data_IF_212309603741
#
_entry.id   IF_212309603741
#
_cell.length_a   1.000
_cell.length_b   1.000
_cell.length_c   1.000
_cell.angle_alpha   90.00
_cell.angle_beta   90.00
_cell.angle_gamma   90.00
#
_symmetry.space_group_name_H-M   'P 1'
#
loop_
_entity.id
_entity.type
_entity.pdbx_description
1 polymer ?
#
# COMPACT_ATOMS: atom_id res chain seq x y z
N UNK A 1 21.56 3.07 7.26
CA UNK A 1 20.21 2.30 7.92
C UNK A 1 19.15 2.73 6.96
N UNK A 2 18.73 1.85 6.11
CA UNK A 2 17.27 2.00 4.99
C UNK A 2 16.62 1.52 5.89
N UNK A 3 15.30 2.31 5.46
CA UNK A 3 14.23 2.11 6.26
C UNK A 3 13.46 1.04 4.99
N UNK A 4 13.46 -0.11 5.59
CA UNK A 4 12.68 -1.43 5.22
C UNK A 4 11.67 -0.34 5.37
N UNK A 5 10.81 -0.88 3.59
CA UNK A 5 9.31 -1.14 2.56
C UNK A 5 8.30 -0.86 4.32
N UNK A 6 7.40 -0.04 4.75
CA UNK A 6 6.54 -0.43 5.31
C UNK A 6 5.21 -0.92 5.06
N UNK A 7 5.59 -2.18 6.22
CA UNK A 7 4.02 -2.91 5.70
C UNK A 7 2.95 -2.24 6.32
N UNK A 8 1.62 -2.27 5.64
CA UNK A 8 0.40 -1.51 6.58
C UNK A 8 -0.31 -2.78 7.59
N UNK A 9 0.71 -3.38 8.29
CA UNK A 9 -0.13 -5.08 8.42
C UNK A 9 -1.61 -5.03 8.76
N UNK A 10 -2.55 -3.91 9.13
CA UNK A 10 -3.86 -3.65 9.26
C UNK A 10 -4.41 -4.10 8.25
N UNK A 11 -3.91 -3.22 6.91
CA UNK A 11 -4.47 -3.24 5.62
C UNK A 11 -4.57 -4.34 5.08
N UNK A 12 -2.72 -5.11 5.28
CA UNK A 12 -2.59 -6.44 4.47
C UNK A 12 -3.60 -7.90 5.06
N UNK A 13 -3.85 -7.39 6.29
CA UNK A 13 -5.27 -8.48 7.04
C UNK A 13 -5.61 -8.95 6.79
N UNK A 14 -6.06 -7.47 6.83
CA UNK A 14 -8.28 -7.27 5.78
C UNK A 14 -7.93 -7.93 4.67
N UNK A 15 -7.15 -7.54 3.43
CA UNK A 15 -7.23 -8.28 2.57
C UNK A 15 -6.80 -9.43 2.26
N UNK A 16 -6.17 -10.46 3.20
CA UNK A 16 -5.75 -11.80 3.09
C UNK A 16 -7.30 -12.36 3.26
N UNK A 17 -8.12 -11.74 4.61
CA UNK A 17 -9.25 -12.09 5.43
C UNK A 17 -10.40 -12.32 4.27
N UNK A 18 -9.94 -10.93 3.41
CA UNK A 18 -10.94 -10.61 2.11
C UNK A 18 -10.93 -11.69 0.95
N UNK A 19 -9.23 -12.25 0.67
CA UNK A 19 -9.54 -13.11 -0.41
C UNK A 19 -9.45 -15.16 0.44
N UNK A 20 -9.31 -15.15 1.33
CA UNK A 20 -9.50 -16.31 1.72
C UNK A 20 -11.08 -16.13 2.24
N UNK A 21 -12.11 -15.31 1.61
CA UNK A 21 -13.55 -15.31 2.02
C UNK A 21 -13.38 -15.63 3.38
N UNK A 22 -12.93 -14.88 4.23
CA UNK A 22 -12.80 -15.43 5.93
C UNK A 22 -14.31 -14.30 6.40
N UNK A 23 -15.39 -14.69 6.90
CA UNK A 23 -16.32 -13.67 7.80
C UNK A 23 -15.71 -13.23 8.76
N UNK A 24 -16.09 -11.79 8.50
CA UNK A 24 -15.60 -11.03 9.28
C UNK A 24 -16.04 -11.15 11.05
N UNK A 25 -17.30 -11.11 10.76
CA UNK A 25 -17.77 -11.14 12.18
C UNK A 25 -17.61 -12.62 13.00
N UNK A 26 -17.27 -13.65 12.74
CA UNK A 26 -16.94 -14.92 12.87
C UNK A 26 -14.99 -14.94 13.28
N UNK A 27 -14.48 -14.38 12.80
CA UNK A 27 -13.37 -13.86 12.93
C UNK A 27 -13.07 -13.18 13.97
N UNK A 28 -13.60 -11.73 14.21
CA UNK A 28 -13.89 -11.46 15.42
C UNK A 28 -14.25 -12.09 16.73
N UNK A 29 -14.76 -12.95 16.67
CA UNK A 29 -15.61 -13.96 17.44
C UNK A 29 -13.97 -14.74 17.76
N UNK A 30 -13.38 -15.58 16.98
CA UNK A 30 -12.19 -16.20 16.78
C UNK A 30 -11.03 -15.75 17.55
N UNK A 31 -11.52 -14.59 17.23
CA UNK A 31 -10.03 -13.47 17.94
C UNK A 31 -10.54 -13.29 19.25
N UNK A 32 -11.25 -13.23 19.90
CA UNK A 32 -11.69 -12.85 21.40
C UNK A 32 -12.12 -11.10 20.89
N UNK A 33 -12.14 -10.59 19.72
CA UNK A 33 -12.54 -9.23 19.24
C UNK A 33 -14.29 -9.04 19.12
N UNK A 34 -15.01 -8.40 19.62
CA UNK A 34 -15.85 -7.32 18.29
C UNK A 34 -15.61 -7.13 17.25
N UNK A 35 -16.40 -6.69 16.19
CA UNK A 35 -16.06 -6.37 14.67
C UNK A 35 -15.84 -5.04 15.02
N UNK A 36 -16.09 -4.17 15.79
CA UNK A 36 -15.65 -2.51 15.84
C UNK A 36 -14.14 -3.06 16.46
N UNK A 37 -13.95 -3.55 16.93
CA UNK A 37 -12.67 -4.05 17.74
C UNK A 37 -11.64 -4.13 16.73
N UNK A 38 -11.65 -5.00 15.80
CA UNK A 38 -11.20 -5.46 14.68
C UNK A 38 -11.02 -4.65 13.47
N UNK A 39 -11.97 -3.84 13.48
CA UNK A 39 -11.51 -2.40 12.53
C UNK A 39 -10.77 -1.66 13.01
N UNK A 40 -10.84 -1.66 14.37
CA UNK A 40 -9.62 -0.55 14.79
C UNK A 40 -8.01 -0.87 14.05
N UNK A 41 -7.82 -2.60 14.21
CA UNK A 41 -6.53 -2.91 13.81
C UNK A 41 -6.57 -2.55 12.30
N UNK A 42 -7.50 -3.31 11.61
CA UNK A 42 -6.82 -2.69 9.95
C UNK A 42 -6.83 -1.28 9.91
N UNK A 43 -7.03 -0.40 10.43
CA UNK A 43 -6.67 0.86 10.34
C UNK A 43 -4.87 1.23 11.12
N UNK A 44 -4.38 0.23 11.40
CA UNK A 44 -3.20 -0.33 12.41
C UNK A 44 -2.01 0.01 11.63
N UNK A 45 -0.79 0.62 11.35
CA UNK A 45 0.15 0.82 9.94
C UNK A 45 1.06 -0.50 10.83
N UNK A 46 1.50 -0.80 12.10
CA UNK A 46 1.78 -1.60 12.72
C UNK A 46 0.92 -2.05 13.93
N UNK A 47 1.18 -3.74 13.99
CA UNK A 47 0.12 -3.96 15.10
C UNK A 47 0.73 -4.60 15.46
N UNK A 48 0.61 -4.38 17.21
CA UNK A 48 1.92 -4.95 18.15
C UNK A 48 2.50 -6.74 18.01
N UNK A 49 2.75 -7.04 18.12
CA UNK A 49 3.79 -8.23 17.44
C UNK A 49 3.01 -9.46 18.26
N UNK A 50 2.82 -9.36 19.82
CA UNK A 50 1.54 -10.48 20.21
C UNK A 50 0.34 -10.68 19.81
N UNK A 51 -0.25 -9.28 19.41
CA UNK A 51 -1.44 -9.04 18.75
C UNK A 51 -1.55 -9.39 17.26
N UNK A 52 -0.90 -9.49 16.82
CA UNK A 52 -0.30 -9.79 15.29
C UNK A 52 -0.46 -11.47 15.02
N UNK A 53 -0.02 -12.20 15.99
CA UNK A 53 0.37 -13.59 15.57
C UNK A 53 -1.14 -13.90 16.94
N UNK A 54 -1.65 -13.25 17.10
CA UNK A 54 -3.12 -14.08 18.06
C UNK A 54 -4.16 -13.63 16.72
N UNK A 55 -4.15 -12.40 15.94
CA UNK A 55 -5.21 -12.51 14.69
C UNK A 55 -4.41 -13.53 13.56
N UNK A 56 -3.37 -13.64 13.47
CA UNK A 56 -2.82 -14.86 12.58
C UNK A 56 -2.91 -15.83 12.68
N UNK A 57 -3.23 -16.44 14.00
CA UNK A 57 -3.49 -17.95 14.42
C UNK A 57 -4.96 -18.38 14.23
N UNK A 58 -5.52 -17.03 14.15
CA UNK A 58 -7.04 -17.02 14.45
C UNK A 58 -7.43 -17.75 12.45
N UNK A 59 -6.61 -17.82 11.96
CA UNK A 59 -6.61 -18.48 10.48
C UNK A 59 -5.37 -19.27 10.08
N UNK A 60 -5.68 -20.07 9.35
CA UNK A 60 -4.20 -20.66 8.79
C UNK A 60 -3.19 -19.99 8.05
N UNK A 61 -2.65 -19.13 8.58
CA UNK A 61 -1.62 -18.60 8.28
C UNK A 61 -0.31 -18.02 8.80
N UNK A 62 0.66 -18.60 8.31
CA UNK A 62 2.26 -18.49 9.11
C UNK A 62 2.19 -16.70 9.52
N UNK A 63 3.11 -16.22 10.46
CA UNK A 63 4.07 -14.86 9.90
C UNK A 63 4.31 -14.98 8.86
N UNK A 64 4.99 -15.92 8.59
CA UNK A 64 6.65 -16.12 7.60
C UNK A 64 5.44 -15.35 6.31
N UNK A 65 4.17 -16.17 6.38
CA UNK A 65 3.05 -16.45 4.83
C UNK A 65 2.63 -15.25 5.24
N UNK A 66 2.15 -14.34 6.29
CA UNK A 66 1.91 -12.85 6.14
C UNK A 66 2.88 -12.40 5.65
N UNK A 67 3.78 -12.09 5.66
CA UNK A 67 4.86 -10.84 5.36
C UNK A 67 5.24 -11.14 3.86
N UNK A 68 5.48 -12.30 3.66
CA UNK A 68 5.44 -12.83 1.90
C UNK A 68 4.39 -13.06 1.30
N UNK A 69 3.15 -12.51 1.63
CA UNK A 69 1.97 -12.90 1.29
C UNK A 69 1.87 -12.52 -0.05
N UNK A 70 1.35 -13.02 -1.18
CA UNK A 70 1.41 -12.54 -2.44
C UNK A 70 0.06 -13.06 -3.18
N UNK A 71 -0.71 -11.37 -3.17
CA UNK A 71 -2.03 -11.47 -3.32
C UNK A 71 -2.85 -11.30 -4.69
N UNK A 72 -1.72 -10.98 -5.76
CA UNK A 72 -1.50 -10.63 -6.90
C UNK A 72 -0.67 -11.66 -7.97
N UNK A 73 -0.55 -13.05 -7.78
CA UNK A 73 0.24 -13.87 -8.46
C UNK A 73 0.18 -13.44 -9.61
N UNK A 74 1.19 -13.27 -11.03
CA UNK A 74 0.98 -13.11 -12.30
C UNK A 74 0.05 -12.27 -12.75
N UNK A 75 -0.06 -10.25 -11.68
CA UNK A 75 -0.29 -9.45 -12.97
C UNK A 75 0.90 -8.51 -13.05
N UNK A 76 0.91 -7.78 -14.15
CA UNK A 76 2.35 -6.78 -14.60
C UNK A 76 1.85 -5.82 -13.61
N UNK A 77 3.54 -5.33 -13.19
CA UNK A 77 3.91 -4.57 -11.94
C UNK A 77 3.38 -3.30 -12.47
N UNK A 78 2.59 -2.32 -11.84
CA UNK A 78 1.51 -1.10 -12.23
C UNK A 78 2.91 -0.04 -11.96
N UNK A 79 3.04 0.72 -12.93
CA UNK A 79 4.20 1.67 -12.89
C UNK A 79 3.80 2.83 -12.30
N UNK A 80 2.79 3.29 -12.02
CA UNK A 80 1.80 4.19 -11.14
C UNK A 80 2.59 4.36 -9.71
N UNK A 81 2.22 3.00 -9.25
CA UNK A 81 1.94 2.70 -8.11
C UNK A 81 3.66 2.56 -7.38
N UNK A 82 4.45 1.83 -8.30
CA UNK A 82 5.86 1.84 -8.04
C UNK A 82 6.33 3.20 -8.04
N UNK A 83 6.15 4.02 -8.45
CA UNK A 83 6.19 6.03 -8.80
C UNK A 83 5.73 6.19 -7.42
N UNK A 84 4.91 5.85 -7.21
CA UNK A 84 4.18 6.03 -5.65
C UNK A 84 4.93 6.33 -4.68
N UNK A 85 5.43 5.04 -4.14
CA UNK A 85 6.63 4.24 -3.59
C UNK A 85 7.74 4.86 -3.87
N UNK A 86 8.39 5.00 -4.76
CA UNK A 86 9.48 5.98 -4.91
C UNK A 86 9.65 7.08 -3.98
N UNK A 87 8.31 8.02 -4.78
CA UNK A 87 8.79 9.18 -3.92
C UNK A 87 8.08 9.27 -2.20
N UNK A 88 7.42 8.26 -1.60
CA UNK A 88 7.66 7.85 -0.11
C UNK A 88 9.00 7.65 -0.13
N UNK A 89 9.63 7.09 -0.51
CA UNK A 89 10.70 6.45 0.19
C UNK A 89 12.05 7.40 0.12
N UNK A 90 11.75 8.67 -1.32
CA UNK A 90 12.72 9.72 -1.19
C UNK A 90 12.15 11.15 -0.34
N UNK A 91 10.88 10.61 0.09
CA UNK A 91 10.00 11.42 1.13
C UNK A 91 9.86 12.98 0.27
N UNK A 92 9.66 12.49 -1.45
CA UNK A 92 9.42 13.65 -2.13
C UNK A 92 8.25 14.53 -1.88
N UNK A 93 7.80 15.36 -1.66
CA UNK A 93 6.36 15.90 -1.91
C UNK A 93 5.48 15.73 -3.42
N UNK A 94 4.12 15.43 -3.63
CA UNK A 94 3.78 15.47 -5.19
C UNK A 94 3.68 16.74 -5.68
N UNK A 95 3.45 17.79 -4.60
CA UNK A 95 3.59 19.44 -5.56
C UNK A 95 5.16 19.50 -6.13
N UNK A 96 6.44 19.40 -5.03
CA UNK A 96 7.54 19.56 -5.75
C UNK A 96 7.50 18.51 -6.72
N UNK A 97 7.41 16.96 -6.59
CA UNK A 97 7.10 16.09 -8.17
C UNK A 97 7.30 16.56 -9.03
N UNK A 98 5.83 17.19 -9.17
CA UNK A 98 5.01 17.60 -10.35
C UNK A 98 5.54 18.80 -10.78
N UNK A 99 6.06 19.89 -10.48
CA UNK A 99 7.05 20.79 -10.23
C UNK A 99 8.10 20.64 -11.29
N UNK A 100 8.96 19.65 -10.90
CA UNK A 100 10.36 19.10 -11.42
C UNK A 100 9.90 18.64 -12.61
N UNK A 101 8.54 17.76 -12.43
CA UNK A 101 8.48 17.28 -13.63
C UNK A 101 7.54 18.49 -15.08
N UNK A 102 7.72 19.50 -14.58
CA UNK A 102 6.76 20.33 -15.37
C UNK A 102 5.61 19.82 -15.52
N UNK A 103 5.00 19.34 -14.80
CA UNK A 103 3.61 18.87 -14.88
C UNK A 103 2.50 19.34 -13.80
N UNK A 104 0.97 19.21 -14.02
CA UNK A 104 0.18 19.43 -13.03
C UNK A 104 -0.07 18.51 -11.88
N UNK A 105 -0.33 19.17 -11.04
CA UNK A 105 -0.81 17.90 -9.78
C UNK A 105 -2.03 16.84 -10.23
N UNK A 106 -2.67 17.17 -10.92
CA UNK A 106 -3.72 16.32 -11.22
C UNK A 106 -3.28 15.52 -11.97
N UNK A 107 -2.73 16.08 -13.41
CA UNK A 107 -1.95 14.76 -14.70
C UNK A 107 -1.01 13.70 -13.52
N UNK A 108 -0.22 14.05 -12.49
CA UNK A 108 0.61 13.64 -11.89
C UNK A 108 -0.25 12.62 -11.37
N UNK A 109 -1.36 12.52 -10.48
CA UNK A 109 -2.23 11.68 -10.14
C UNK A 109 -2.50 10.96 -11.08
N UNK A 110 -2.86 11.53 -12.07
CA UNK A 110 -3.45 10.25 -13.52
C UNK A 110 -2.05 9.40 -14.20
N UNK A 111 -0.84 9.75 -14.16
CA UNK A 111 0.18 8.72 -13.94
C UNK A 111 0.40 7.89 -13.29
N UNK A 112 -0.11 8.61 -11.40
CA UNK A 112 -0.03 7.52 -10.08
C UNK A 112 -1.33 6.31 -10.50
N UNK A 113 -2.04 6.59 -11.44
CA UNK A 113 -3.23 5.62 -11.78
C UNK A 113 -2.77 4.67 -13.05
N UNK A 114 -1.83 5.26 -13.57
CA UNK A 114 -1.18 4.25 -14.99
C UNK A 114 -0.39 3.10 -14.75
N UNK A 115 -1.07 1.94 -15.13
CA UNK A 115 -0.53 0.50 -15.33
C UNK A 115 0.74 0.25 -16.01
N UNK A 116 1.25 1.03 -17.12
CA UNK A 116 2.77 1.34 -17.82
C UNK A 116 2.79 2.96 -18.11
N UNK A 117 3.65 3.38 -18.11
CA UNK A 117 3.90 4.76 -18.31
C UNK A 117 4.56 4.73 -19.38
N UNK A 118 3.89 5.84 -20.39
CA UNK A 118 4.84 5.99 -21.67
C UNK A 118 5.80 6.38 -21.75
N UNK A 119 7.10 6.42 -22.83
CA UNK A 119 7.88 6.40 -23.07
C UNK A 119 7.90 8.16 -22.80
N UNK A 120 7.04 8.67 -22.82
CA UNK A 120 7.12 10.44 -23.20
C UNK A 120 7.25 10.72 -21.20
N UNK A 121 6.21 10.21 -20.71
CA UNK A 121 5.85 9.61 -19.25
C UNK A 121 7.28 9.52 -18.10
N UNK A 122 7.59 8.70 -18.92
CA UNK A 122 9.35 7.84 -18.46
C UNK A 122 10.58 8.61 -18.91
N UNK A 123 10.28 9.67 -19.71
CA UNK A 123 12.04 10.45 -20.21
C UNK A 123 11.80 11.88 -18.76
N UNK A 124 11.12 12.20 -18.48
CA UNK A 124 11.37 13.23 -17.28
C UNK A 124 11.29 12.50 -15.81
N UNK A 125 10.91 11.70 -15.93
CA UNK A 125 11.04 10.82 -14.62
C UNK A 125 12.78 9.90 -14.38
N UNK A 126 13.10 9.71 -15.74
CA UNK A 126 14.93 9.72 -15.34
C UNK A 126 15.83 10.73 -15.80
N UNK A 127 15.45 11.12 -15.95
CA UNK A 127 16.64 12.49 -16.35
C UNK A 127 16.12 13.72 -15.40
N UNK A 128 15.24 13.66 -14.84
CA UNK A 128 14.63 15.21 -13.79
C UNK A 128 14.90 14.49 -12.57
N UNK A 129 13.90 13.26 -12.16
CA UNK A 129 14.18 12.81 -10.46
C UNK A 129 15.37 12.04 -10.64
N UNK A 130 16.37 11.76 -11.28
CA UNK A 130 16.90 10.51 -11.33
C UNK A 130 17.15 9.00 -10.88
N UNK A 131 15.33 8.82 -11.43
CA UNK A 131 15.25 7.64 -11.50
C UNK A 131 15.68 6.30 -12.42
N UNK A 132 16.18 5.31 -12.05
CA UNK A 132 17.09 4.24 -12.79
C UNK A 132 16.31 3.73 -13.62
N UNK A 133 16.70 3.22 -14.93
CA UNK A 133 16.02 2.88 -15.95
C UNK A 133 15.09 1.31 -15.34
N UNK A 134 16.06 1.01 -14.77
CA UNK A 134 15.69 -0.31 -14.10
C UNK A 134 14.64 -0.43 -13.40
N UNK A 135 14.25 0.65 -12.35
CA UNK A 135 13.39 0.63 -11.89
C UNK A 135 12.04 0.09 -12.05
N UNK A 136 11.53 0.19 -13.09
CA UNK A 136 10.32 -0.49 -13.07
C UNK A 136 10.60 -1.64 -14.24
N UNK A 137 11.44 -2.22 -15.10
CA UNK A 137 11.67 -3.51 -14.82
C UNK A 137 12.19 -4.59 -13.84
N UNK A 138 12.85 -4.31 -13.07
CA UNK A 138 13.33 -4.91 -12.23
C UNK A 138 13.17 -4.54 -10.96
N UNK A 139 12.41 -4.48 -10.15
CA UNK A 139 12.52 -3.36 -8.58
C UNK A 139 12.88 -4.51 -7.50
N UNK A 140 13.17 -5.99 -7.87
CA UNK A 140 13.53 -6.79 -7.05
C UNK A 140 15.23 -6.65 -7.05
N UNK A 141 15.94 -6.19 -8.21
CA UNK A 141 16.88 -5.74 -8.43
C UNK A 141 17.59 -4.08 -6.98
N UNK A 142 16.35 -3.38 -7.33
CA UNK A 142 16.46 -2.07 -6.55
C UNK A 142 16.05 -2.44 -5.24
N UNK A 143 15.39 -3.22 -4.70
CA UNK A 143 14.96 -3.67 -3.00
C UNK A 143 14.56 -5.15 -3.19
N UNK A 144 15.70 -5.78 -3.17
CA UNK A 144 15.67 -7.30 -2.42
C UNK A 144 14.76 -7.63 -1.12
N UNK A 145 14.00 -8.61 -1.45
CA UNK A 145 12.72 -9.00 -0.30
C UNK A 145 11.40 -7.89 -0.24
N UNK A 146 11.64 -7.35 -1.13
CA UNK A 146 9.94 -6.59 -0.76
C UNK A 146 8.75 -6.84 -1.85
N UNK A 147 7.87 -7.20 -1.45
CA UNK A 147 6.55 -7.65 -2.38
C UNK A 147 5.61 -6.54 -2.51
N UNK A 148 6.53 -5.76 -3.87
CA UNK A 148 5.98 -4.54 -4.40
C UNK A 148 4.35 -4.48 -4.69
N UNK A 149 3.86 -5.21 -5.70
CA UNK A 149 2.33 -5.29 -5.61
C UNK A 149 1.41 -5.09 -4.41
N UNK A 150 2.09 -5.84 -3.51
CA UNK A 150 1.22 -6.25 -1.98
C UNK A 150 1.69 -4.76 -1.59
N UNK A 151 3.13 -3.89 -1.21
CA UNK A 151 3.47 -2.53 -1.17
C UNK A 151 2.59 -1.68 -1.25
N UNK A 152 1.68 -1.58 -2.55
CA UNK A 152 1.16 -0.69 -3.16
C UNK A 152 -0.49 -1.08 -2.40
N UNK A 153 -1.02 -2.37 -2.88
CA UNK A 153 -2.06 -2.34 -1.93
C UNK A 153 -2.49 -1.72 -0.84
N UNK A 154 -1.01 -2.47 -0.09
CA UNK A 154 -1.01 -1.83 1.77
C UNK A 154 -1.56 -0.26 1.72
N UNK A 155 -1.07 0.53 0.61
CA UNK A 155 -1.15 1.99 0.62
C UNK A 155 -2.35 2.39 0.04
N UNK A 156 -2.83 1.95 -0.85
CA UNK A 156 -3.93 2.24 -1.35
C UNK A 156 -5.42 1.94 -0.08
N UNK A 157 -5.16 0.71 -0.26
CA UNK A 157 -5.97 0.86 1.56
C UNK A 157 -6.11 1.78 2.77
N UNK A 158 -5.16 1.95 2.67
CA UNK A 158 -4.52 3.32 3.86
C UNK A 158 -5.25 4.60 3.23
N UNK A 159 -4.79 4.90 2.35
CA UNK A 159 -5.71 6.24 1.45
C UNK A 159 -7.01 6.07 1.18
N UNK A 160 -7.81 4.95 1.10
CA UNK A 160 -8.67 4.67 0.49
C UNK A 160 -9.29 4.79 2.32
N UNK A 161 -8.97 4.67 3.30
CA UNK A 161 -9.08 4.54 4.82
C UNK A 161 -9.33 6.01 5.13
N UNK A 162 -8.39 7.19 4.46
CA UNK A 162 -8.19 7.90 4.82
C UNK A 162 -9.49 9.23 4.16
N UNK A 163 -9.34 8.90 2.93
CA UNK A 163 -10.54 9.36 2.23
C UNK A 163 -11.74 9.23 2.91
N UNK A 164 -12.29 7.87 2.99
CA UNK A 164 -13.77 7.68 3.82
C UNK A 164 -13.76 8.29 5.16
N UNK A 165 -12.85 8.29 6.15
CA UNK A 165 -12.34 9.37 7.44
C UNK A 165 -13.24 10.95 7.24
N UNK A 166 -12.37 10.91 6.24
CA UNK A 166 -12.22 12.42 5.86
C UNK A 166 -13.76 13.01 5.53
N UNK A 167 -14.63 12.20 4.21
CA UNK A 167 -15.67 12.14 4.08
C UNK A 167 -16.82 12.26 5.27
N UNK A 168 -16.61 11.21 5.65
CA UNK A 168 -17.42 10.54 7.71
C UNK A 168 -17.35 12.16 8.49
N UNK A 169 -16.17 12.57 8.74
CA UNK A 169 -15.42 13.90 9.35
C UNK A 169 -16.72 15.23 8.55
N UNK A 170 -16.54 15.64 7.56
CA UNK A 170 -17.03 16.61 6.60
C UNK A 170 -18.47 16.46 6.94
N UNK A 171 -19.11 15.67 7.04
CA UNK A 171 -20.83 14.95 6.97
C UNK A 171 -21.16 15.34 8.51
N UNK A 172 -20.27 15.19 9.58
CA UNK A 172 -20.40 15.19 10.62
C UNK A 172 -20.06 16.94 11.50
N UNK A 173 -19.76 17.50 10.19
CA UNK A 173 -19.08 19.13 10.70
C UNK A 173 -20.32 19.72 9.95
N UNK A 174 -21.14 18.73 9.48
CA UNK A 174 -21.92 19.83 8.66
C UNK A 174 -23.42 19.65 9.20
N UNK A 175 -23.79 19.02 10.30
CA UNK A 175 -24.38 18.59 10.97
C UNK A 175 -24.78 19.06 12.49
#
# INVERSE_FOLDING_TARGET
MTIPYYIHEGARLRRILRQKNIIILQYAKQTGLTPPGLYRYFNQPVIKARKLDTLLAAIPLTKNDFYHWDSLENLPLHQGELLLLYFAQQKLSLRGVAASLEITVPELYDWLDTDRLSPEQLTPLYQRLGLPATYFTDPVHAQKGVNWPEAYLDKCMEMQHYIRKIKTLEKRGKA
#
